data_IF_232261880789
#
_entry.id   IF_232261880789
#
_cell.length_a   1.000
_cell.length_b   1.000
_cell.length_c   1.000
_cell.angle_alpha   90.00
_cell.angle_beta   90.00
_cell.angle_gamma   90.00
#
_symmetry.space_group_name_H-M   'P 1'
#
loop_
_entity.id
_entity.type
_entity.pdbx_description
1 polymer ?
#
# COMPACT_ATOMS: atom_id res chain seq x y z
N UNK A 1 -8.28 -10.04 29.10
CA UNK A 1 -9.27 -10.67 28.97
C UNK A 1 -10.35 -9.78 29.69
N UNK A 2 -11.46 -8.89 29.31
CA UNK A 2 -12.79 -8.32 29.60
C UNK A 2 -13.92 -9.03 29.95
N UNK A 3 -13.96 -9.40 30.96
CA UNK A 3 -15.16 -10.49 31.61
C UNK A 3 -16.62 -9.62 30.95
N UNK A 4 -17.30 -10.32 30.28
CA UNK A 4 -18.85 -10.08 29.96
C UNK A 4 -19.74 -10.18 31.20
N UNK A 5 -19.62 -9.37 32.20
CA UNK A 5 -21.00 -8.71 32.82
C UNK A 5 -22.05 -8.81 32.55
N UNK A 6 -22.95 -10.08 33.31
CA UNK A 6 -24.59 -10.01 32.85
C UNK A 6 -24.92 -9.93 34.05
N UNK A 7 -26.51 -8.82 33.83
CA UNK A 7 -27.34 -8.49 35.02
C UNK A 7 -28.62 -8.82 34.59
N UNK A 8 -29.51 -9.63 35.49
CA UNK A 8 -30.62 -9.84 35.23
C UNK A 8 -31.88 -9.46 36.38
N UNK A 9 -32.93 -8.85 35.87
CA UNK A 9 -33.61 -7.48 36.55
C UNK A 9 -35.15 -8.21 36.24
N UNK A 10 -35.66 -8.60 37.46
CA UNK A 10 -37.15 -8.93 36.97
C UNK A 10 -38.49 -7.77 37.03
N UNK A 11 -38.92 -8.08 35.86
CA UNK A 11 -40.10 -6.89 36.09
C UNK A 11 -41.42 -7.35 36.35
N UNK A 12 -42.20 -6.90 36.98
CA UNK A 12 -43.79 -7.29 37.62
C UNK A 12 -44.70 -8.16 37.31
N UNK A 13 -44.40 -8.11 35.74
CA UNK A 13 -44.96 -8.95 34.77
C UNK A 13 -44.60 -10.33 34.67
N UNK A 14 -43.89 -11.02 35.81
CA UNK A 14 -43.05 -12.31 35.67
C UNK A 14 -41.68 -12.10 34.62
N UNK A 15 -41.76 -11.09 33.61
CA UNK A 15 -40.37 -11.50 32.72
C UNK A 15 -39.33 -10.99 33.32
N UNK A 16 -38.19 -10.61 32.47
CA UNK A 16 -37.00 -10.44 32.88
C UNK A 16 -36.01 -9.74 31.94
N UNK A 17 -35.38 -8.74 32.55
CA UNK A 17 -34.32 -7.99 31.61
C UNK A 17 -33.30 -8.46 31.71
N UNK A 18 -32.81 -9.01 30.33
CA UNK A 18 -31.25 -9.24 30.47
C UNK A 18 -30.27 -8.37 29.80
N UNK A 19 -29.31 -7.62 30.73
CA UNK A 19 -28.13 -6.76 30.16
C UNK A 19 -26.63 -7.20 30.37
N UNK A 20 -26.66 -7.66 28.77
CA UNK A 20 -25.22 -8.03 28.34
C UNK A 20 -23.77 -6.88 28.82
N UNK A 21 -23.26 -6.79 28.88
CA UNK A 21 -22.20 -6.16 29.37
C UNK A 21 -22.58 -4.57 29.93
N UNK A 22 -22.16 -3.42 28.41
CA UNK A 22 -22.07 -2.44 29.06
C UNK A 22 -23.08 -1.33 27.93
N UNK A 23 -24.27 -2.50 27.60
CA UNK A 23 -25.61 -2.02 26.52
C UNK A 23 -26.44 -1.51 27.10
N UNK A 24 -26.91 -0.23 26.78
CA UNK A 24 -28.13 0.52 27.22
C UNK A 24 -29.33 -0.33 27.33
N UNK A 25 -29.47 -0.84 26.02
CA UNK A 25 -30.49 -1.76 25.46
C UNK A 25 -29.93 -3.26 26.09
N UNK A 26 -31.39 -3.73 27.43
CA UNK A 26 -31.40 -4.59 27.90
C UNK A 26 -32.58 -5.28 26.91
N UNK A 27 -32.71 -6.31 26.45
CA UNK A 27 -33.20 -7.46 26.22
C UNK A 27 -34.26 -7.89 27.16
N UNK A 28 -35.58 -7.63 26.86
CA UNK A 28 -36.81 -8.42 27.83
C UNK A 28 -37.24 -9.59 27.33
N UNK A 29 -36.87 -10.56 28.23
CA UNK A 29 -37.51 -12.21 28.38
C UNK A 29 -38.58 -12.59 29.20
N UNK A 30 -39.95 -13.06 28.31
CA UNK A 30 -40.74 -14.02 29.39
C UNK A 30 -40.34 -15.51 29.49
N UNK A 31 -40.30 -15.50 30.67
CA UNK A 31 -40.45 -17.39 31.45
C UNK A 31 -41.82 -17.48 31.19
N UNK A 32 -41.80 -18.63 30.74
CA UNK A 32 -42.93 -19.68 30.39
C UNK A 32 -43.91 -20.22 31.83
N UNK A 33 -45.12 -20.00 31.88
CA UNK A 33 -45.56 -19.97 33.09
C UNK A 33 -45.43 -21.47 33.43
N UNK A 34 -45.90 -21.64 34.58
CA UNK A 34 -45.89 -22.78 35.49
C UNK A 34 -44.54 -23.67 35.61
N UNK A 35 -43.33 -23.19 35.35
CA UNK A 35 -42.64 -23.33 35.99
C UNK A 35 -41.83 -23.18 37.32
N UNK A 36 -41.27 -24.45 37.72
CA UNK A 36 -40.92 -24.19 39.25
C UNK A 36 -39.88 -23.09 39.40
N UNK A 37 -39.23 -22.88 40.63
CA UNK A 37 -38.64 -21.50 40.59
C UNK A 37 -36.75 -22.35 40.11
N UNK A 38 -36.69 -23.88 40.23
CA UNK A 38 -35.69 -24.68 40.05
C UNK A 38 -35.81 -24.43 38.33
N UNK A 39 -36.29 -24.87 37.50
CA UNK A 39 -36.67 -24.96 36.49
C UNK A 39 -36.32 -23.58 35.86
N UNK A 40 -37.21 -22.21 36.18
CA UNK A 40 -36.56 -20.49 36.14
C UNK A 40 -35.11 -20.17 36.03
N UNK A 41 -34.15 -21.21 37.18
CA UNK A 41 -33.21 -20.43 37.35
C UNK A 41 -32.33 -21.15 36.39
N UNK A 42 -32.43 -22.34 35.93
CA UNK A 42 -32.04 -23.32 34.97
C UNK A 42 -32.06 -22.46 33.37
N UNK A 43 -33.04 -22.60 33.07
CA UNK A 43 -33.60 -21.64 32.23
C UNK A 43 -32.82 -20.14 32.07
N UNK A 44 -32.97 -19.50 32.65
CA UNK A 44 -32.36 -18.02 32.88
C UNK A 44 -31.11 -18.29 32.65
N UNK A 45 -30.30 -19.25 33.42
CA UNK A 45 -29.10 -19.49 33.06
C UNK A 45 -28.60 -20.48 31.57
N UNK A 46 -29.18 -21.32 31.22
CA UNK A 46 -29.42 -21.68 29.56
C UNK A 46 -29.17 -20.45 28.91
N UNK A 47 -30.35 -19.67 29.25
CA UNK A 47 -30.42 -18.35 27.90
C UNK A 47 -29.16 -17.52 28.19
N UNK A 48 -28.48 -16.91 29.59
CA UNK A 48 -27.21 -16.37 29.59
C UNK A 48 -26.11 -17.05 29.08
N UNK A 49 -25.64 -18.25 29.03
CA UNK A 49 -24.90 -18.93 28.37
C UNK A 49 -24.97 -18.84 27.11
N UNK A 50 -25.93 -19.15 26.44
CA UNK A 50 -26.35 -19.34 24.90
C UNK A 50 -25.81 -17.74 24.27
N UNK A 51 -26.31 -16.57 24.92
CA UNK A 51 -26.57 -15.29 24.63
C UNK A 51 -24.81 -14.83 24.82
N UNK A 52 -23.91 -15.41 25.80
CA UNK A 52 -23.03 -14.79 26.14
C UNK A 52 -21.78 -15.49 24.96
N UNK A 53 -22.44 -16.84 24.45
CA UNK A 53 -21.45 -17.47 23.19
C UNK A 53 -22.00 -17.18 22.06
N UNK A 54 -22.79 -16.70 21.78
CA UNK A 54 -23.59 -15.54 20.58
C UNK A 54 -22.67 -14.08 20.51
N UNK A 55 -22.31 -13.52 21.60
CA UNK A 55 -21.86 -12.47 21.78
C UNK A 55 -20.40 -12.54 21.36
N UNK A 56 -20.15 -13.26 22.01
CA UNK A 56 -18.21 -13.97 21.49
C UNK A 56 -18.22 -14.16 19.90
N UNK A 57 -19.05 -15.65 19.82
CA UNK A 57 -19.32 -15.42 18.34
C UNK A 57 -18.72 -14.57 17.26
N UNK A 58 -19.82 -13.47 17.55
CA UNK A 58 -20.21 -12.43 16.85
C UNK A 58 -18.72 -11.33 16.88
N UNK A 59 -18.01 -10.73 17.94
CA UNK A 59 -16.90 -10.83 18.20
C UNK A 59 -15.87 -11.07 17.47
N UNK A 60 -15.62 -12.59 17.60
CA UNK A 60 -14.89 -13.57 16.50
C UNK A 60 -15.09 -12.68 15.08
N UNK A 61 -16.09 -13.19 14.61
CA UNK A 61 -16.26 -12.62 13.32
C UNK A 61 -16.21 -11.28 12.71
N UNK A 62 -16.50 -9.90 13.93
CA UNK A 62 -15.86 -8.75 13.64
C UNK A 62 -14.85 -8.58 13.33
N UNK A 63 -13.68 -9.31 14.45
CA UNK A 63 -12.61 -9.47 14.48
C UNK A 63 -12.13 -9.83 13.31
N UNK A 64 -12.12 -10.95 12.60
CA UNK A 64 -12.01 -11.49 11.45
C UNK A 64 -12.43 -11.13 10.18
N UNK A 65 -13.77 -10.44 10.17
CA UNK A 65 -13.27 -9.11 9.01
C UNK A 65 -12.70 -8.27 9.16
N UNK A 66 -12.39 -7.93 10.37
CA UNK A 66 -10.90 -6.32 10.09
C UNK A 66 -9.64 -7.27 9.74
N UNK A 67 -9.00 -8.29 9.88
CA UNK A 67 -7.72 -9.01 9.82
C UNK A 67 -8.15 -9.37 8.02
N UNK A 68 -8.97 -9.83 7.65
CA UNK A 68 -9.52 -9.91 6.12
C UNK A 68 -9.48 -8.76 5.63
N UNK A 69 -9.93 -7.33 5.95
CA UNK A 69 -10.05 -6.08 5.46
C UNK A 69 -8.37 -5.53 5.58
N UNK A 70 -7.47 -6.06 6.59
CA UNK A 70 -6.05 -5.49 6.43
C UNK A 70 -5.05 -6.00 5.53
N UNK A 71 -5.51 -7.60 5.78
CA UNK A 71 -4.43 -8.56 4.22
C UNK A 71 -5.18 -8.12 2.97
N UNK A 72 -6.20 -7.76 2.65
CA UNK A 72 -6.69 -7.12 1.39
C UNK A 72 -6.02 -5.69 1.30
N UNK A 73 -6.05 -4.47 1.96
CA UNK A 73 -5.10 -3.46 2.37
C UNK A 73 -3.69 -3.97 1.77
N UNK A 74 -3.16 -4.71 2.73
CA UNK A 74 -1.75 -4.93 2.27
C UNK A 74 -1.52 -5.44 0.61
N UNK A 75 -2.40 -6.28 0.30
CA UNK A 75 -2.44 -6.76 -0.94
C UNK A 75 -2.41 -5.52 -2.28
N UNK A 76 -3.81 -4.46 -2.07
CA UNK A 76 -3.73 -3.62 -2.91
C UNK A 76 -2.36 -2.84 -2.59
N UNK A 77 -2.05 -2.56 -1.46
CA UNK A 77 -0.54 -1.76 -1.27
C UNK A 77 0.75 -1.91 -2.20
N UNK A 78 0.79 -3.78 -1.96
CA UNK A 78 1.50 -4.46 -2.97
C UNK A 78 1.55 -4.29 -4.62
N UNK A 79 -0.03 -4.03 -4.79
CA UNK A 79 -0.17 -4.28 -6.38
C UNK A 79 -0.12 -2.82 -6.83
N UNK A 80 -0.27 -1.80 -5.82
CA UNK A 80 0.11 -0.66 -6.27
C UNK A 80 1.51 0.29 -5.95
N UNK A 81 1.99 -0.60 -5.02
CA UNK A 81 3.51 -0.48 -5.12
C UNK A 81 4.17 -0.85 -6.56
N UNK A 82 3.75 -1.92 -6.92
CA UNK A 82 4.05 -2.61 -8.37
C UNK A 82 3.88 -1.92 -9.20
N UNK A 83 2.21 -0.94 -9.53
CA UNK A 83 2.27 0.13 -10.74
C UNK A 83 3.25 1.44 -10.48
N UNK A 84 3.03 1.87 -9.48
CA UNK A 84 3.61 2.76 -9.00
C UNK A 84 5.20 2.58 -9.61
N UNK A 85 5.83 1.60 -9.19
CA UNK A 85 7.77 1.32 -10.09
C UNK A 85 7.45 1.11 -11.53
N UNK A 86 5.90 0.75 -12.25
CA UNK A 86 6.19 0.60 -13.62
C UNK A 86 6.03 2.08 -14.49
N UNK A 87 5.48 3.23 -13.40
CA UNK A 87 5.43 3.86 -13.93
C UNK A 87 6.16 5.32 -13.75
N UNK A 88 7.56 5.19 -13.09
CA UNK A 88 8.83 6.19 -12.55
C UNK A 88 9.41 5.80 -13.01
N UNK A 89 10.17 7.03 -14.35
CA UNK A 89 11.29 6.85 -15.16
C UNK A 89 12.46 6.55 -14.57
N UNK A 90 13.77 5.91 -15.11
CA UNK A 90 14.87 5.37 -14.57
C UNK A 90 15.46 6.63 -13.83
N UNK A 91 15.56 6.69 -12.71
CA UNK A 91 16.27 7.57 -12.10
C UNK A 91 18.13 7.52 -12.34
N UNK A 92 18.28 6.42 -12.55
CA UNK A 92 20.21 6.08 -13.26
C UNK A 92 20.02 7.82 -14.64
N UNK A 93 18.60 7.57 -15.38
CA UNK A 93 18.93 7.98 -16.77
C UNK A 93 18.72 9.43 -16.70
N UNK A 94 18.07 9.83 -15.60
CA UNK A 94 17.94 11.30 -14.95
C UNK A 94 19.25 11.80 -14.77
N UNK A 95 19.98 11.10 -13.94
CA UNK A 95 21.60 11.19 -13.15
C UNK A 95 22.62 11.90 -14.43
N UNK A 96 22.21 10.30 -15.46
CA UNK A 96 23.07 10.47 -16.48
C UNK A 96 22.86 11.82 -17.33
N UNK A 97 21.62 12.36 -17.57
CA UNK A 97 21.58 13.37 -18.11
C UNK A 97 21.87 14.84 -17.36
N UNK A 98 21.91 14.94 -16.34
CA UNK A 98 22.22 15.95 -15.60
C UNK A 98 23.50 16.13 -15.64
N UNK A 99 24.11 14.83 -15.40
CA UNK A 99 25.87 15.33 -15.79
C UNK A 99 26.05 15.75 -17.22
N UNK A 100 25.93 15.41 -18.10
CA UNK A 100 25.80 15.59 -19.54
C UNK A 100 25.31 16.90 -20.05
N UNK A 101 24.34 17.19 -19.83
CA UNK A 101 23.38 18.58 -20.25
C UNK A 101 23.57 19.82 -19.21
N UNK A 102 23.61 20.72 -19.85
CA UNK A 102 24.08 22.06 -19.35
C UNK A 102 22.45 22.12 -18.37
N UNK A 103 22.33 22.82 -17.46
CA UNK A 103 21.52 22.99 -16.19
C UNK A 103 20.00 23.22 -16.51
N UNK A 104 20.62 24.73 -17.30
CA UNK A 104 19.37 25.32 -17.69
C UNK A 104 18.67 24.68 -18.86
N UNK A 105 18.74 23.81 -19.53
CA UNK A 105 17.64 22.69 -20.39
C UNK A 105 17.39 21.47 -19.38
N UNK A 106 18.34 21.24 -18.65
CA UNK A 106 18.30 19.49 -17.77
C UNK A 106 16.04 19.56 -17.72
N UNK A 107 15.96 20.36 -16.40
CA UNK A 107 14.76 20.29 -16.27
C UNK A 107 13.55 20.10 -17.43
N UNK A 108 13.43 21.29 -18.50
CA UNK A 108 12.29 20.96 -19.70
C UNK A 108 12.62 19.43 -20.41
N UNK A 109 13.38 18.83 -20.25
CA UNK A 109 14.04 18.61 -21.43
C UNK A 109 13.72 16.91 -20.47
N UNK A 110 13.91 16.60 -19.08
CA UNK A 110 13.68 15.71 -18.52
C UNK A 110 11.89 16.03 -17.98
N UNK A 111 11.41 16.68 -18.24
CA UNK A 111 10.04 16.89 -18.34
C UNK A 111 9.20 16.45 -19.31
N UNK A 112 10.04 16.35 -20.71
CA UNK A 112 9.40 16.16 -21.93
C UNK A 112 9.53 14.35 -21.87
N UNK A 113 10.90 13.86 -21.39
CA UNK A 113 10.76 12.94 -21.53
C UNK A 113 10.17 12.22 -20.89
N UNK A 114 9.62 12.74 -19.51
CA UNK A 114 8.74 11.67 -18.47
C UNK A 114 7.30 11.45 -19.00
N UNK A 115 6.94 12.73 -19.48
CA UNK A 115 5.63 12.44 -20.45
C UNK A 115 5.73 11.70 -21.40
N UNK A 116 6.74 11.65 -22.22
CA UNK A 116 6.99 10.34 -23.44
C UNK A 116 6.78 9.38 -22.97
N UNK A 117 7.64 9.02 -22.03
CA UNK A 117 7.53 7.59 -20.65
C UNK A 117 6.19 7.05 -20.48
N UNK A 118 5.60 8.11 -19.65
CA UNK A 118 3.84 7.81 -19.71
C UNK A 118 3.30 7.18 -20.32
N UNK A 119 3.20 7.95 -21.87
CA UNK A 119 2.44 7.45 -23.31
C UNK A 119 3.34 6.54 -23.21
N UNK A 120 4.20 6.06 -23.16
CA UNK A 120 5.27 4.54 -24.03
C UNK A 120 4.25 3.45 -23.02
N UNK A 121 4.40 3.85 -21.45
CA UNK A 121 4.11 2.49 -20.35
C UNK A 121 2.59 2.67 -20.97
N UNK A 122 1.98 3.51 -21.12
CA UNK A 122 0.60 2.92 -21.67
C UNK A 122 0.53 2.57 -22.95
N UNK A 123 0.93 2.62 -23.53
CA UNK A 123 0.60 2.05 -25.10
C UNK A 123 1.80 0.70 -25.25
N UNK A 124 2.79 0.69 -24.76
CA UNK A 124 3.78 -1.03 -25.10
C UNK A 124 3.81 -2.00 -23.65
N UNK A 125 3.31 -1.08 -22.45
CA UNK A 125 4.06 -1.69 -21.09
C UNK A 125 5.11 -0.93 -20.39
N UNK A 126 5.14 -1.03 -19.30
CA UNK A 126 6.67 -0.91 -18.49
C UNK A 126 8.03 -0.86 -19.25
N UNK A 127 7.89 -2.47 -19.33
CA UNK A 127 8.94 -3.21 -19.78
C UNK A 127 9.84 -2.58 -21.30
N UNK A 128 9.00 -2.37 -22.22
CA UNK A 128 9.45 -1.53 -23.62
C UNK A 128 9.29 0.08 -23.52
N UNK A 129 8.98 0.19 -22.40
CA UNK A 129 8.59 2.01 -22.05
C UNK A 129 10.27 2.21 -21.67
N UNK A 130 10.75 1.33 -20.63
CA UNK A 130 11.74 1.41 -20.38
C UNK A 130 12.91 1.94 -21.18
N UNK A 131 13.04 0.52 -22.00
CA UNK A 131 14.13 0.88 -23.14
C UNK A 131 13.57 1.77 -24.01
N UNK A 132 12.59 2.00 -24.34
CA UNK A 132 12.69 3.55 -25.51
C UNK A 132 13.38 4.70 -24.65
N UNK A 133 12.64 4.88 -23.72
CA UNK A 133 13.06 6.14 -22.49
C UNK A 133 14.72 5.93 -22.41
N UNK A 134 15.57 4.87 -22.27
CA UNK A 134 16.56 5.03 -22.62
C UNK A 134 17.25 5.26 -23.93
N UNK A 135 16.64 4.72 -24.92
CA UNK A 135 16.87 5.54 -26.64
C UNK A 135 17.11 6.55 -26.42
N UNK A 136 16.04 7.33 -25.95
CA UNK A 136 15.70 8.62 -26.51
C UNK A 136 16.71 9.46 -25.08
N UNK A 137 16.90 9.23 -24.19
CA UNK A 137 17.90 9.62 -23.63
C UNK A 137 19.72 9.76 -24.28
N UNK A 138 19.54 8.48 -24.30
CA UNK A 138 21.06 8.16 -25.46
C UNK A 138 20.94 9.10 -26.50
N UNK A 139 20.12 9.07 -27.04
CA UNK A 139 19.63 10.38 -28.59
C UNK A 139 20.03 11.31 -28.56
N UNK A 140 19.11 12.43 -27.33
CA UNK A 140 19.27 13.47 -26.16
C UNK A 140 20.91 13.84 -26.16
N UNK A 141 21.47 12.91 -25.37
CA UNK A 141 22.57 12.90 -24.64
C UNK A 141 24.25 12.48 -25.95
N UNK A 142 24.03 11.87 -27.07
CA UNK A 142 24.90 11.71 -28.10
C UNK A 142 25.70 12.88 -28.54
N UNK A 143 24.79 14.03 -28.76
CA UNK A 143 25.56 15.20 -29.22
C UNK A 143 26.71 15.73 -28.53
N UNK A 144 26.75 15.79 -27.01
CA UNK A 144 27.42 15.89 -26.23
C UNK A 144 28.37 15.11 -25.53
N UNK A 145 28.16 14.15 -25.99
CA UNK A 145 29.36 12.55 -26.08
C UNK A 145 30.06 13.20 -26.85
N UNK A 146 29.57 13.09 -28.31
CA UNK A 146 30.28 13.15 -29.19
C UNK A 146 31.13 14.22 -29.45
N UNK A 147 30.99 15.78 -28.79
CA UNK A 147 31.70 16.71 -28.55
C UNK A 147 32.66 16.55 -27.23
N UNK A 148 32.23 15.72 -26.58
CA UNK A 148 33.35 15.51 -25.39
C UNK A 148 34.17 14.40 -26.19
N UNK A 149 34.30 13.62 -26.30
CA UNK A 149 34.95 12.09 -27.19
C UNK A 149 36.08 13.32 -28.51
N UNK A 150 35.53 14.09 -29.20
CA UNK A 150 36.59 15.15 -30.23
C UNK A 150 37.57 15.67 -29.23
N UNK A 151 36.89 16.60 -27.85
CA UNK A 151 37.87 17.13 -27.12
C UNK A 151 39.16 16.47 -26.33
N UNK A 152 38.58 14.72 -26.39
CA UNK A 152 38.94 14.07 -25.19
C UNK A 152 39.97 13.37 -26.58
N UNK A 153 39.90 13.34 -27.86
CA UNK A 153 40.68 12.88 -28.78
C UNK A 153 41.56 13.67 -29.29
N UNK A 154 40.89 15.03 -29.48
CA UNK A 154 42.09 16.03 -29.29
C UNK A 154 43.30 16.30 -28.56
N UNK A 155 43.03 16.03 -27.00
CA UNK A 155 43.72 15.83 -25.73
C UNK A 155 44.78 14.68 -26.26
N UNK A 156 44.35 13.39 -26.58
CA UNK A 156 45.30 12.49 -26.90
C UNK A 156 46.32 13.01 -27.91
N UNK A 157 45.85 13.16 -29.48
CA UNK A 157 46.62 13.87 -30.31
C UNK A 157 47.50 14.90 -29.59
N UNK A 158 47.23 15.50 -28.78
CA UNK A 158 47.87 17.19 -28.12
C UNK A 158 48.95 15.96 -27.04
N UNK A 159 48.33 15.30 -26.32
CA UNK A 159 49.66 14.70 -25.64
C UNK A 159 50.80 13.55 -26.52
N UNK A 160 50.29 12.80 -27.65
CA UNK A 160 51.39 12.52 -28.26
C UNK A 160 52.29 13.28 -29.45
N UNK A 161 51.62 14.44 -29.87
CA UNK A 161 52.15 15.62 -30.16
C UNK A 161 53.38 15.94 -29.30
N UNK A 162 53.04 16.43 -27.56
CA UNK A 162 53.86 17.16 -26.96
C UNK A 162 54.95 15.54 -26.86
N UNK A 163 54.46 14.16 -26.72
CA UNK A 163 56.05 13.60 -25.91
C UNK A 163 56.80 12.87 -27.36
N UNK A 164 56.01 13.02 -28.52
CA UNK A 164 56.93 12.99 -29.82
C UNK A 164 58.12 14.21 -29.98
N UNK A 165 57.31 15.39 -29.95
CA UNK A 165 58.22 16.38 -29.94
C UNK A 165 59.43 17.11 -28.71
N UNK A 166 58.80 16.34 -27.63
CA UNK A 166 59.83 16.58 -26.39
C UNK A 166 60.55 15.15 -25.77
N UNK A 167 60.58 13.83 -26.54
CA UNK A 167 61.27 12.98 -26.33
C UNK A 167 61.35 12.16 -25.05
N UNK A 168 60.06 12.32 -25.06
CA UNK A 168 59.54 11.55 -23.79
C UNK A 168 58.67 9.95 -23.73
#
# INVERSE_FOLDING_TARGET
MKRISCRVHPIDDGSYVIYLGDDAEGEVFRVPEGMSQQEEREFIHGLMLSRVKAAEAEKHRRLFRGVQALDYWATMRKLSAKESERATPPRLAEAAFALLAPKATVDAQLGDLSELHAKNVERHGAKRARWLYWLEVARAVAPAVYRLAKRAGLFGLFIDYIRTKFGL
#
